data_IF_909800066017
#
_entry.id   IF_909800066017
#
_cell.length_a   1.000
_cell.length_b   1.000
_cell.length_c   1.000
_cell.angle_alpha   90.00
_cell.angle_beta   90.00
_cell.angle_gamma   90.00
#
_symmetry.space_group_name_H-M   'P 1'
#
loop_
_entity.id
_entity.type
_entity.pdbx_description
1 polymer ?
#
# COMPACT_ATOMS: atom_id res chain seq x y z
N UNK A 1 24.66 6.13 -15.18
CA UNK A 1 23.93 5.44 -16.28
C UNK A 1 22.58 5.93 -16.36
N UNK A 2 22.49 7.09 -17.05
CA UNK A 2 21.11 7.66 -16.92
C UNK A 2 20.03 6.36 -18.14
N UNK A 3 19.14 6.05 -16.88
CA UNK A 3 18.06 4.84 -17.29
C UNK A 3 17.02 5.79 -17.61
N UNK A 4 16.70 6.02 -19.05
CA UNK A 4 15.73 6.55 -19.92
C UNK A 4 14.43 5.29 -19.96
N UNK A 5 13.24 6.09 -19.43
CA UNK A 5 11.96 5.29 -20.10
C UNK A 5 11.31 6.31 -21.19
N UNK A 6 10.68 5.67 -22.20
CA UNK A 6 10.23 6.30 -23.14
C UNK A 6 10.69 7.39 -23.90
N UNK A 7 11.98 7.49 -23.86
CA UNK A 7 12.89 8.55 -24.69
C UNK A 7 12.78 9.97 -23.01
N UNK A 8 12.82 9.74 -22.36
CA UNK A 8 12.59 10.84 -21.15
C UNK A 8 13.69 10.63 -20.04
N UNK A 9 14.73 11.13 -19.33
CA UNK A 9 15.59 10.84 -18.14
C UNK A 9 13.88 10.44 -17.09
N UNK A 10 14.23 9.25 -16.05
CA UNK A 10 13.45 9.22 -15.33
C UNK A 10 13.43 10.22 -13.99
N UNK A 11 14.53 11.17 -13.72
CA UNK A 11 14.10 11.94 -12.92
C UNK A 11 12.72 13.27 -13.45
N UNK A 12 13.24 13.57 -14.62
CA UNK A 12 12.16 14.06 -15.64
C UNK A 12 10.48 13.71 -15.01
N UNK A 13 10.75 11.97 -15.38
CA UNK A 13 8.93 12.03 -15.01
C UNK A 13 8.53 11.39 -13.10
N UNK A 14 9.95 11.57 -12.50
CA UNK A 14 9.45 12.06 -10.81
C UNK A 14 9.28 13.41 -10.77
N UNK A 15 9.56 14.04 -11.62
CA UNK A 15 9.23 15.41 -11.24
C UNK A 15 7.81 15.85 -11.63
N UNK A 16 7.43 15.23 -12.90
CA UNK A 16 6.04 15.39 -12.98
C UNK A 16 4.93 14.40 -12.50
N UNK A 17 5.47 13.92 -11.29
CA UNK A 17 4.25 13.38 -10.03
C UNK A 17 3.73 14.53 -9.28
N UNK A 18 4.70 15.41 -9.57
CA UNK A 18 4.44 16.63 -8.66
C UNK A 18 3.97 17.97 -9.35
N UNK A 19 3.56 17.69 -10.34
CA UNK A 19 3.06 18.21 -11.89
C UNK A 19 1.72 18.69 -10.98
N UNK A 20 1.26 19.93 -10.88
CA UNK A 20 -0.64 19.62 -11.04
C UNK A 20 -1.44 19.49 -12.08
N UNK A 21 -0.96 19.22 -13.63
CA UNK A 21 -1.67 18.84 -13.98
C UNK A 21 -2.00 17.04 -13.96
N UNK A 22 -2.96 16.31 -14.47
CA UNK A 22 -3.47 14.94 -14.03
C UNK A 22 -2.68 13.92 -15.49
N UNK A 23 -2.51 15.01 -16.20
CA UNK A 23 -2.43 14.29 -17.34
C UNK A 23 -0.32 14.17 -17.08
N UNK A 24 0.05 14.93 -17.01
CA UNK A 24 1.48 14.73 -16.46
C UNK A 24 1.58 13.93 -15.35
N UNK A 25 1.09 13.90 -14.25
CA UNK A 25 1.20 13.02 -13.17
C UNK A 25 0.96 11.74 -13.58
N UNK A 26 -0.65 11.27 -15.07
CA UNK A 26 -0.70 10.06 -15.37
C UNK A 26 0.51 9.41 -15.73
N UNK A 27 0.88 10.22 -16.94
CA UNK A 27 1.80 9.60 -17.74
C UNK A 27 3.53 9.07 -17.16
N UNK A 28 3.56 10.10 -16.10
CA UNK A 28 4.56 10.19 -15.22
C UNK A 28 4.66 8.41 -14.43
N UNK A 29 3.47 8.50 -13.92
CA UNK A 29 2.87 7.02 -13.23
C UNK A 29 3.35 5.62 -14.08
N UNK A 30 2.70 5.98 -15.16
CA UNK A 30 2.53 4.80 -16.69
C UNK A 30 3.87 4.83 -16.54
N UNK A 31 4.70 5.78 -16.78
CA UNK A 31 6.33 5.47 -17.17
C UNK A 31 7.23 4.85 -15.97
N UNK A 32 6.61 5.21 -15.08
CA UNK A 32 7.72 4.86 -13.63
C UNK A 32 7.44 3.58 -13.31
N UNK A 33 6.04 2.77 -13.47
CA UNK A 33 6.12 1.30 -14.00
C UNK A 33 6.51 0.64 -14.09
N UNK A 34 7.58 0.91 -15.29
CA UNK A 34 8.98 0.52 -15.93
C UNK A 34 10.06 0.60 -15.41
N UNK A 35 10.15 1.75 -14.11
CA UNK A 35 11.33 2.33 -13.17
C UNK A 35 12.30 0.56 -13.11
N UNK A 36 13.47 0.85 -12.49
CA UNK A 36 14.23 0.04 -11.81
C UNK A 36 13.65 0.94 -9.97
N UNK A 37 14.01 -0.66 -9.11
CA UNK A 37 13.66 -0.63 -8.28
C UNK A 37 14.37 0.38 -7.51
N UNK A 38 15.57 1.10 -7.63
CA UNK A 38 16.28 1.39 -7.48
C UNK A 38 15.82 3.43 -7.18
N UNK A 39 14.73 3.62 -7.80
CA UNK A 39 14.11 5.24 -7.75
C UNK A 39 13.02 4.99 -7.29
N UNK A 40 12.91 3.82 -6.24
CA UNK A 40 12.00 4.15 -5.01
C UNK A 40 12.42 5.28 -4.03
N UNK A 41 13.07 5.65 -3.82
CA UNK A 41 13.30 6.84 -2.79
C UNK A 41 12.72 8.04 -3.38
N UNK A 42 13.35 8.36 -4.70
CA UNK A 42 12.92 9.64 -5.51
C UNK A 42 11.46 9.24 -5.30
N UNK A 43 10.68 8.35 -5.97
CA UNK A 43 9.56 8.25 -6.23
C UNK A 43 8.39 8.74 -5.14
N UNK A 44 9.27 8.08 -3.73
CA UNK A 44 8.03 8.53 -2.16
C UNK A 44 9.10 9.66 -2.09
N UNK A 45 9.70 10.13 -2.22
CA UNK A 45 10.10 11.77 -1.87
C UNK A 45 9.08 12.76 -2.92
N UNK A 46 8.84 12.18 -4.23
CA UNK A 46 7.70 13.36 -5.05
C UNK A 46 6.43 12.51 -4.87
N UNK A 47 5.96 11.57 -4.23
CA UNK A 47 4.60 11.41 -4.14
C UNK A 47 4.24 12.16 -2.73
N UNK A 48 5.25 11.99 -1.77
CA UNK A 48 4.87 12.84 -0.77
C UNK A 48 4.36 14.36 -0.52
N UNK A 49 5.76 15.09 -1.31
CA UNK A 49 6.08 16.40 -1.62
C UNK A 49 4.15 16.78 -2.40
N UNK A 50 3.88 16.11 -3.42
CA UNK A 50 2.96 16.74 -4.63
C UNK A 50 1.65 16.85 -3.93
N UNK A 51 1.26 16.57 -2.29
CA UNK A 51 -0.02 16.34 -1.65
C UNK A 51 -0.85 15.64 -2.98
N UNK A 52 -0.46 14.64 -3.36
CA UNK A 52 -1.06 13.22 -4.15
C UNK A 52 -2.58 12.97 -4.05
N UNK A 53 -3.27 13.21 -5.14
CA UNK A 53 -5.14 12.84 -5.03
C UNK A 53 -4.66 11.44 -5.20
N UNK A 54 -5.63 10.76 -4.33
CA UNK A 54 -5.80 9.42 -3.68
C UNK A 54 -5.12 8.21 -5.54
N UNK A 55 -6.14 8.85 -6.42
CA UNK A 55 -5.29 7.85 -7.53
C UNK A 55 -4.39 8.12 -7.99
N UNK A 56 -3.12 8.87 -7.40
CA UNK A 56 -1.84 8.60 -7.78
C UNK A 56 -0.46 7.65 -7.20
N UNK A 57 -1.18 8.02 -5.65
CA UNK A 57 -0.58 6.99 -4.66
C UNK A 57 -0.80 5.43 -4.67
N UNK A 58 -2.45 4.93 -5.48
CA UNK A 58 -2.58 3.64 -5.63
C UNK A 58 -1.97 3.07 -6.96
N UNK A 59 -1.38 4.21 -8.15
CA UNK A 59 -0.71 3.74 -8.71
C UNK A 59 1.17 3.50 -8.30
N UNK A 60 1.55 4.01 -7.87
CA UNK A 60 2.56 4.07 -6.10
C UNK A 60 2.45 2.62 -5.75
N UNK A 61 1.79 2.52 -5.05
CA UNK A 61 1.24 1.31 -4.43
C UNK A 61 1.39 0.40 -5.10
N UNK A 62 0.33 0.25 -6.23
CA UNK A 62 0.61 -1.06 -6.88
C UNK A 62 2.15 -1.13 -7.30
N UNK A 63 2.68 -0.26 -8.06
CA UNK A 63 4.47 -0.07 -8.39
C UNK A 63 5.31 -0.80 -7.46
N UNK A 64 5.22 -0.12 -6.06
CA UNK A 64 5.92 -1.10 -5.24
C UNK A 64 5.93 -2.20 -4.77
N UNK A 65 4.37 -2.88 -4.33
CA UNK A 65 3.66 -4.28 -4.48
C UNK A 65 4.90 -5.03 -5.65
N UNK A 66 5.02 -4.46 -6.79
CA UNK A 66 5.66 -5.56 -7.75
C UNK A 66 6.81 -6.00 -7.70
N UNK A 67 8.02 -5.00 -6.18
CA UNK A 67 9.13 -5.18 -6.02
C UNK A 67 9.06 -6.10 -5.27
N UNK A 68 8.32 -6.59 -4.67
CA UNK A 68 8.64 -7.71 -3.42
C UNK A 68 8.76 -7.07 -2.31
N UNK A 69 10.19 -7.95 -1.31
CA UNK A 69 10.60 -6.68 0.50
C UNK A 69 10.62 -5.87 0.22
N UNK A 70 11.45 -4.75 -1.10
CA UNK A 70 11.84 -3.97 -0.96
C UNK A 70 11.03 -2.64 -1.12
N UNK A 71 9.85 -3.19 -1.80
CA UNK A 71 8.70 -2.19 -2.51
C UNK A 71 7.83 -1.95 -0.86
N UNK A 72 7.89 -3.69 -0.21
CA UNK A 72 6.81 -3.52 0.97
C UNK A 72 7.85 -3.02 2.04
N UNK A 73 8.76 -2.99 2.28
CA UNK A 73 9.57 -2.67 3.54
C UNK A 73 8.91 -0.60 3.41
N UNK A 74 9.27 -0.22 2.10
CA UNK A 74 8.88 1.23 2.02
C UNK A 74 7.36 1.68 2.07
N UNK A 75 7.07 0.61 1.41
CA UNK A 75 5.24 0.75 1.91
C UNK A 75 4.74 0.71 3.02
N UNK A 76 5.33 0.08 4.48
CA UNK A 76 4.84 -0.15 5.45
C UNK A 76 5.67 1.09 6.34
N UNK A 77 6.36 1.42 5.91
CA UNK A 77 6.90 3.10 6.64
C UNK A 77 5.49 4.44 6.24
N UNK A 78 4.78 3.98 5.50
CA UNK A 78 4.15 5.02 4.75
C UNK A 78 2.39 4.46 5.54
N UNK A 79 2.42 3.81 6.40
CA UNK A 79 0.87 2.87 6.79
C UNK A 79 0.02 4.25 7.17
N UNK A 80 0.96 5.31 8.86
CA UNK A 80 0.07 6.09 9.26
C UNK A 80 -0.58 7.05 8.54
N UNK A 81 0.22 7.75 7.28
CA UNK A 81 0.07 8.50 6.43
C UNK A 81 -1.72 8.53 5.52
N UNK A 82 -1.15 6.75 4.61
CA UNK A 82 -2.08 6.54 3.68
C UNK A 82 -2.91 4.87 3.74
N UNK A 83 -3.46 4.74 5.07
CA UNK A 83 -3.28 3.03 5.62
C UNK A 83 -4.07 2.21 4.46
N UNK A 84 -5.13 3.21 3.80
CA UNK A 84 -6.27 2.79 2.67
C UNK A 84 -5.46 2.44 1.42
N UNK A 85 -4.39 3.50 1.00
CA UNK A 85 -3.81 3.03 -0.12
C UNK A 85 -2.63 1.94 0.04
N UNK A 86 -1.92 1.78 1.44
CA UNK A 86 -1.12 0.49 1.49
C UNK A 86 -1.47 -0.77 1.42
N UNK A 87 -2.88 -0.57 2.45
CA UNK A 87 -3.53 -1.70 2.19
C UNK A 87 -3.76 -2.53 0.49
N UNK A 88 -4.29 -1.65 0.07
CA UNK A 88 -4.71 -2.35 -1.20
C UNK A 88 -3.38 -2.43 -2.33
N UNK A 89 -2.27 -1.84 -1.99
CA UNK A 89 -0.50 -2.37 -2.45
C UNK A 89 -0.49 -3.81 -2.25
N UNK A 90 -0.68 -4.27 -0.76
CA UNK A 90 0.12 -5.25 0.37
C UNK A 90 -1.41 -6.54 -0.62
N UNK A 91 -2.36 -5.94 -0.91
CA UNK A 91 -3.40 -6.62 -1.39
C UNK A 91 -3.33 -7.52 -2.77
N UNK A 92 -2.89 -6.68 -3.54
CA UNK A 92 -2.53 -6.44 -4.95
C UNK A 92 -0.92 -7.23 -4.91
N UNK A 93 -0.31 -7.04 -4.30
CA UNK A 93 1.36 -7.52 -3.90
C UNK A 93 1.00 -9.33 -3.82
N UNK A 94 0.49 -9.59 -3.04
CA UNK A 94 -0.29 -11.03 -3.06
C UNK A 94 -0.26 -11.71 -1.62
N UNK A 95 -0.18 -12.86 -1.23
CA UNK A 95 -0.51 -13.13 0.05
C UNK A 95 1.30 -13.36 1.01
N UNK A 96 1.77 -13.19 0.31
CA UNK A 96 3.41 -12.89 1.15
C UNK A 96 3.14 -11.48 1.86
N UNK A 97 2.15 -10.87 1.67
CA UNK A 97 1.66 -9.57 2.88
C UNK A 97 1.25 -9.67 3.98
N UNK A 98 0.39 -10.95 3.75
CA UNK A 98 -0.04 -11.04 5.37
C UNK A 98 0.58 -10.92 6.51
N UNK A 99 2.09 -11.61 6.62
CA UNK A 99 2.66 -11.18 7.85
C UNK A 99 2.45 -9.16 8.08
N UNK A 100 2.89 -8.59 7.18
CA UNK A 100 2.85 -7.14 7.26
C UNK A 100 1.67 -6.69 7.61
N UNK A 101 0.50 -7.03 7.01
CA UNK A 101 -0.87 -6.59 7.50
C UNK A 101 -1.60 -6.86 8.88
N UNK A 102 -0.45 -8.46 9.58
CA UNK A 102 -1.37 -8.88 10.67
C UNK A 102 -0.09 -7.79 11.37
N UNK A 103 1.10 -7.73 11.40
CA UNK A 103 1.39 -6.61 12.26
C UNK A 103 0.85 -5.29 12.55
N UNK A 104 0.53 -4.68 11.02
CA UNK A 104 -0.52 -3.30 11.13
C UNK A 104 -2.06 -3.28 11.80
N UNK A 105 -2.63 -4.94 12.33
CA UNK A 105 -3.40 -4.59 13.27
C UNK A 105 -2.76 -4.13 14.92
N UNK A 106 -1.98 -3.68 15.11
CA UNK A 106 -1.33 -3.39 16.55
C UNK A 106 -0.64 -1.78 15.78
N UNK A 107 -1.14 -1.02 14.66
CA UNK A 107 -0.87 0.28 14.77
C UNK A 107 -2.01 1.04 15.78
N UNK A 108 -1.25 2.16 16.32
CA UNK A 108 -2.33 3.10 17.39
C UNK A 108 -3.02 3.80 16.23
N UNK A 109 -3.04 3.59 15.03
CA UNK A 109 -3.84 4.23 14.37
C UNK A 109 -4.73 3.75 14.03
N UNK A 110 -6.35 3.77 14.60
CA UNK A 110 -7.39 3.03 14.30
C UNK A 110 -7.55 2.84 12.51
N UNK A 111 -7.51 3.59 12.10
CA UNK A 111 -7.31 3.43 10.32
C UNK A 111 -6.58 2.82 9.48
N UNK A 112 -5.22 2.56 10.40
CA UNK A 112 -4.53 1.52 9.98
C UNK A 112 -5.45 0.10 10.48
N UNK A 113 -5.44 -0.02 11.67
CA UNK A 113 -5.87 -1.22 11.88
C UNK A 113 -7.33 -2.16 11.42
N UNK A 114 -8.46 -1.01 10.51
CA UNK A 114 -8.87 -0.81 9.82
C UNK A 114 -8.80 -1.44 8.43
N UNK A 115 -8.02 -0.94 8.16
CA UNK A 115 -7.48 -1.25 6.65
C UNK A 115 -6.78 -2.56 6.87
N UNK A 116 -6.00 -2.94 7.41
CA UNK A 116 -5.52 -3.84 7.94
C UNK A 116 -6.41 -5.09 8.00
N UNK A 117 -7.29 -5.32 8.91
CA UNK A 117 -8.33 -6.08 8.47
C UNK A 117 -9.05 -6.42 7.67
N UNK A 118 -9.63 -5.21 7.08
CA UNK A 118 -9.99 -5.66 5.35
C UNK A 118 -9.30 -6.00 4.45
N UNK A 119 -7.89 -5.62 3.89
CA UNK A 119 -6.83 -5.99 3.41
C UNK A 119 -6.81 -8.13 3.80
N UNK A 120 -6.66 -8.38 5.48
CA UNK A 120 -6.44 -9.54 5.70
C UNK A 120 -7.79 -10.37 5.18
N UNK A 121 -8.75 -10.44 5.13
CA UNK A 121 -10.42 -10.60 4.38
C UNK A 121 -10.43 -10.55 3.18
N UNK A 122 -9.34 -9.85 2.44
CA UNK A 122 -9.51 -10.04 0.90
C UNK A 122 -8.50 -11.62 0.57
N UNK A 123 -7.47 -12.03 1.64
CA UNK A 123 -7.07 -12.81 1.56
C UNK A 123 -7.31 -14.17 1.92
N UNK A 124 -8.56 -14.13 2.62
CA UNK A 124 -9.62 -15.83 2.97
C UNK A 124 -8.96 -16.71 3.52
N UNK A 125 -8.82 -17.59 3.09
CA UNK A 125 -8.20 -18.49 3.80
C UNK A 125 -6.80 -18.89 3.86
N UNK A 126 -6.18 -17.84 2.74
CA UNK A 126 -4.17 -17.80 2.58
C UNK A 126 -4.08 -16.96 4.27
N UNK A 127 -4.99 -16.03 5.10
CA UNK A 127 -4.55 -15.75 6.09
C UNK A 127 -5.15 -15.83 7.14
N UNK A 128 -5.26 -17.52 7.06
CA UNK A 128 -5.65 -18.38 8.38
C UNK A 128 -4.86 -18.13 9.32
N UNK A 129 -3.52 -17.90 8.86
CA UNK A 129 -2.48 -17.82 10.59
C UNK A 129 -2.68 -16.30 10.85
N UNK A 130 -3.93 -15.31 10.83
CA UNK A 130 -3.98 -14.27 11.06
C UNK A 130 -5.08 -14.29 12.26
N UNK A 131 -5.70 -15.75 12.56
CA UNK A 131 -7.18 -15.92 13.34
C UNK A 131 -6.71 -15.15 14.82
N UNK A 132 -6.09 -15.56 15.02
CA UNK A 132 -5.08 -15.16 16.41
C UNK A 132 -5.40 -13.54 16.65
N UNK A 133 -4.30 -13.33 15.39
CA UNK A 133 -4.10 -11.53 16.14
C UNK A 133 -5.34 -11.17 15.24
N UNK A 134 -6.51 -11.33 14.49
CA UNK A 134 -8.07 -10.66 14.44
C UNK A 134 -8.85 -11.03 15.77
N UNK A 135 -8.90 -12.14 16.35
CA UNK A 135 -9.38 -12.33 17.67
C UNK A 135 -8.68 -11.14 18.65
N UNK A 136 -7.60 -11.34 18.84
CA UNK A 136 -6.89 -10.11 19.92
C UNK A 136 -7.44 -8.35 19.43
N UNK A 137 -7.26 -8.03 18.41
CA UNK A 137 -7.98 -7.15 17.77
C UNK A 137 -8.85 -6.96 18.42
N UNK A 138 -9.92 -7.69 18.26
CA UNK A 138 -11.80 -7.29 18.46
C UNK A 138 -11.75 -6.96 20.32
N UNK A 139 -10.34 -7.55 20.83
CA UNK A 139 -10.81 -7.35 22.27
C UNK A 139 -10.21 -6.01 22.62
N UNK A 140 -9.43 -5.04 21.90
CA UNK A 140 -9.28 -3.82 21.93
C UNK A 140 -10.61 -2.77 21.98
N UNK A 141 -10.16 -1.70 22.76
CA UNK A 141 -11.00 -0.84 22.18
C UNK A 141 -11.38 -0.51 20.61
N UNK A 142 -12.09 -0.54 19.45
CA UNK A 142 -12.46 -0.43 18.20
C UNK A 142 -13.17 0.35 17.88
N UNK A 143 -13.72 1.36 16.92
CA UNK A 143 -14.62 1.49 16.79
C UNK A 143 -15.43 0.31 15.56
N UNK A 144 -16.94 0.56 15.51
CA UNK A 144 -18.08 -0.06 15.10
C UNK A 144 -17.52 -0.90 13.14
N UNK A 145 -16.76 0.24 12.20
CA UNK A 145 -16.00 0.12 11.20
C UNK A 145 -15.07 -0.75 11.06
N UNK A 146 -14.21 -0.83 12.30
CA UNK A 146 -13.05 -1.44 12.40
C UNK A 146 -13.69 -3.34 13.07
N UNK A 147 -14.44 -3.11 13.86
CA UNK A 147 -14.97 -4.04 14.34
C UNK A 147 -15.65 -5.18 13.48
N UNK A 148 -16.33 -4.19 12.30
CA UNK A 148 -16.90 -5.27 10.93
C UNK A 148 -15.81 -5.39 9.95
N UNK A 149 -15.06 -5.03 9.93
CA UNK A 149 -13.66 -5.44 8.81
C UNK A 149 -12.81 -6.53 9.81
N UNK A 150 -12.97 -6.67 11.26
CA UNK A 150 -12.37 -7.86 11.40
C UNK A 150 -13.24 -8.87 11.76
N UNK A 151 -14.23 -9.16 11.65
CA UNK A 151 -15.39 -9.80 11.41
C UNK A 151 -15.51 -10.74 10.36
N UNK A 152 -15.48 -9.41 9.61
CA UNK A 152 -15.69 -9.87 7.97
C UNK A 152 -14.09 -10.87 7.60
N UNK A 153 -12.90 -10.47 8.06
CA UNK A 153 -11.87 -11.45 8.00
C UNK A 153 -11.83 -12.33 8.59
N UNK A 154 -12.09 -12.22 9.78
CA UNK A 154 -12.36 -14.14 10.46
C UNK A 154 -13.24 -15.06 9.57
N UNK A 155 -14.48 -14.25 9.31
CA UNK A 155 -15.31 -15.27 8.21
C UNK A 155 -14.57 -15.65 7.03
N UNK A 156 -13.82 -14.78 6.47
CA UNK A 156 -13.26 -14.84 5.48
C UNK A 156 -11.88 -15.95 5.53
N UNK A 157 -11.59 -16.00 6.52
CA UNK A 157 -10.46 -17.13 7.22
C UNK A 157 -10.55 -18.19 6.90
N UNK A 158 -12.00 -18.78 7.37
CA UNK A 158 -12.79 -19.91 7.49
C UNK A 158 -13.29 -20.39 6.73
N UNK A 159 -13.95 -19.98 5.63
CA UNK A 159 -14.57 -20.22 4.78
C UNK A 159 -13.54 -20.69 3.66
#
# INVERSE_FOLDING_TARGET
MSKHIAGREIDEWIADLASSSFLERSQALRALLQAPVTCIPAVMAAARAGKLHSAIWEGVAAWLGSYGDEGMAELCECWDEQPMLVTCALVAAGPDAVPALMEALTSESEESRRWAAYGLGQFGKEARGAQVVLRAAMRLPVSEKTRESLLHALKASEE
#
